data_IF_438730004359
#
_entry.id   IF_438730004359
#
_cell.length_a   1.000
_cell.length_b   1.000
_cell.length_c   1.000
_cell.angle_alpha   90.00
_cell.angle_beta   90.00
_cell.angle_gamma   90.00
#
_symmetry.space_group_name_H-M   'P 1'
#
loop_
_entity.id
_entity.type
_entity.pdbx_description
1 polymer ?
#
# COMPACT_ATOMS: atom_id res chain seq x y z
N UNK A 1 28.90 -26.50 18.85
CA UNK A 1 29.42 -25.80 16.86
C UNK A 1 27.46 -25.32 16.77
N UNK A 2 27.38 -24.30 17.70
CA UNK A 2 25.85 -23.64 17.67
C UNK A 2 25.51 -22.94 16.31
N UNK A 3 24.79 -23.09 15.59
CA UNK A 3 24.16 -22.51 14.43
C UNK A 3 23.73 -21.45 14.63
N UNK A 4 24.22 -20.43 14.27
CA UNK A 4 23.49 -18.85 14.34
C UNK A 4 22.01 -19.14 13.92
N UNK A 5 21.06 -19.27 14.05
CA UNK A 5 19.46 -18.82 13.92
C UNK A 5 19.80 -17.59 13.54
N UNK A 6 19.72 -17.07 12.05
CA UNK A 6 19.40 -16.30 11.55
C UNK A 6 17.93 -15.80 11.62
N UNK A 7 17.72 -14.73 12.36
CA UNK A 7 16.41 -14.18 12.77
C UNK A 7 15.65 -13.78 11.11
N UNK A 8 14.84 -14.37 10.88
CA UNK A 8 13.70 -13.62 10.00
C UNK A 8 13.38 -12.67 10.05
N UNK A 9 13.50 -11.46 9.11
CA UNK A 9 13.20 -10.35 9.76
C UNK A 9 11.72 -10.48 9.32
N UNK A 10 11.32 -10.43 10.65
CA UNK A 10 9.87 -10.25 10.61
C UNK A 10 9.09 -9.06 10.14
N UNK A 11 8.43 -9.35 8.78
CA UNK A 11 7.37 -8.07 8.07
C UNK A 11 6.16 -8.06 9.31
N UNK A 12 6.29 -6.41 8.81
CA UNK A 12 4.89 -6.08 9.88
C UNK A 12 3.45 -6.41 9.41
N UNK A 13 2.70 -6.79 9.87
CA UNK A 13 1.28 -7.28 9.42
C UNK A 13 0.55 -6.29 8.77
N UNK A 14 0.21 -6.48 7.50
CA UNK A 14 -0.98 -5.70 6.93
C UNK A 14 -1.93 -5.71 7.38
N UNK A 15 -2.47 -4.19 7.62
CA UNK A 15 -4.10 -4.46 8.35
C UNK A 15 -4.95 -5.18 7.61
N UNK A 16 -5.76 -6.16 8.08
CA UNK A 16 -6.61 -7.16 7.61
C UNK A 16 -7.63 -6.30 6.72
N UNK A 17 -7.95 -6.87 5.81
CA UNK A 17 -9.10 -6.48 5.09
C UNK A 17 -10.41 -7.34 5.24
N UNK A 18 -11.73 -6.86 5.00
CA UNK A 18 -13.22 -7.60 5.03
C UNK A 18 -12.76 -8.53 3.50
N UNK A 19 -13.68 -9.98 3.68
CA UNK A 19 -13.50 -10.65 2.52
C UNK A 19 -14.28 -9.84 1.19
N UNK A 20 -15.10 -9.08 1.58
CA UNK A 20 -15.41 -7.90 0.34
C UNK A 20 -14.21 -6.58 -0.02
N UNK A 21 -13.68 -6.24 1.00
CA UNK A 21 -12.76 -5.26 0.48
C UNK A 21 -11.70 -6.12 -0.27
N UNK A 22 -10.89 -7.21 0.34
CA UNK A 22 -10.32 -8.44 -0.82
C UNK A 22 -10.93 -8.56 -2.09
N UNK A 23 -12.12 -8.75 -2.18
CA UNK A 23 -12.30 -9.03 -3.66
C UNK A 23 -12.44 -7.74 -4.52
N UNK A 24 -12.64 -6.70 -4.31
CA UNK A 24 -11.99 -5.36 -4.97
C UNK A 24 -10.66 -5.03 -5.18
N UNK A 25 -10.13 -5.32 -3.86
CA UNK A 25 -8.56 -4.53 -3.88
C UNK A 25 -7.79 -4.93 -4.79
N UNK A 26 -7.93 -6.83 -4.89
CA UNK A 26 -7.56 -7.31 -6.21
C UNK A 26 -8.06 -7.59 -7.68
N UNK A 27 -8.61 -6.43 -8.10
CA UNK A 27 -8.83 -6.70 -9.26
C UNK A 27 -8.08 -5.39 -10.30
N UNK A 28 -7.51 -5.64 -10.85
CA UNK A 28 -7.11 -4.35 -12.21
C UNK A 28 -8.22 -3.73 -12.53
N UNK A 29 -8.08 -2.54 -12.81
CA UNK A 29 -8.50 -1.20 -12.83
C UNK A 29 -8.55 -1.29 -14.27
N UNK A 30 -8.82 -2.06 -15.58
CA UNK A 30 -8.86 -2.53 -16.52
C UNK A 30 -10.10 -3.26 -16.64
N UNK A 31 -10.26 -4.34 -15.49
CA UNK A 31 -10.97 -5.18 -15.49
C UNK A 31 -12.66 -4.52 -15.52
N UNK A 32 -13.16 -5.24 -16.53
CA UNK A 32 -14.76 -4.87 -16.76
C UNK A 32 -15.70 -4.43 -15.18
N UNK A 33 -16.11 -2.93 -15.10
CA UNK A 33 -16.75 -2.90 -14.04
C UNK A 33 -18.06 -3.62 -13.62
N UNK A 34 -18.06 -4.25 -11.80
CA UNK A 34 -19.15 -5.00 -11.54
C UNK A 34 -20.34 -4.34 -12.01
N UNK A 35 -21.01 -5.03 -12.25
CA UNK A 35 -22.91 -4.80 -12.87
C UNK A 35 -23.53 -3.78 -11.28
N UNK A 36 -23.23 -3.71 -10.00
CA UNK A 36 -23.03 -3.24 -9.03
C UNK A 36 -21.84 -3.32 -8.38
N UNK A 37 -21.74 -1.88 -8.27
CA UNK A 37 -20.93 -1.06 -7.13
C UNK A 37 -21.15 -1.70 -5.54
N UNK A 38 -20.49 -2.19 -4.74
CA UNK A 38 -20.06 -2.13 -3.64
C UNK A 38 -20.95 -1.17 -3.02
N UNK A 39 -21.76 -0.88 -1.85
CA UNK A 39 -21.87 0.08 -1.12
C UNK A 39 -20.81 1.31 -0.26
N UNK A 40 -20.29 0.21 0.35
CA UNK A 40 -19.28 0.61 1.29
C UNK A 40 -18.28 1.17 0.32
N UNK A 41 -17.37 0.05 -0.37
CA UNK A 41 -16.27 0.70 -1.18
C UNK A 41 -16.13 0.88 -2.82
N UNK A 42 -17.24 1.08 -3.52
CA UNK A 42 -17.59 1.00 -4.59
C UNK A 42 -16.73 0.11 -5.38
N UNK A 43 -16.14 0.50 -6.01
CA UNK A 43 -14.76 -0.35 -6.95
C UNK A 43 -13.03 0.03 -6.71
N UNK A 44 -12.24 -0.45 -7.13
CA UNK A 44 -10.96 -0.57 -7.01
C UNK A 44 -10.07 0.75 -7.29
N UNK A 45 -10.94 1.43 -8.46
CA UNK A 45 -10.90 2.87 -8.64
C UNK A 45 -11.03 4.04 -7.67
N UNK A 46 -12.49 3.96 -7.05
CA UNK A 46 -12.84 4.78 -6.13
C UNK A 46 -11.73 4.73 -4.89
N UNK A 47 -11.33 3.45 -4.37
CA UNK A 47 -10.56 3.09 -3.24
C UNK A 47 -9.35 3.31 -4.01
N UNK A 48 -8.92 3.39 -4.79
CA UNK A 48 -7.19 4.37 -5.11
C UNK A 48 -7.54 5.25 -5.07
N UNK A 49 -8.27 6.36 -5.78
CA UNK A 49 -8.11 7.80 -5.59
C UNK A 49 -8.54 8.37 -4.15
N UNK A 50 -9.12 7.60 -3.07
CA UNK A 50 -8.89 7.49 -1.87
C UNK A 50 -7.64 7.50 -1.40
N UNK A 51 -7.25 6.52 -1.75
CA UNK A 51 -6.02 5.89 -1.08
C UNK A 51 -5.03 6.49 -1.11
N UNK A 52 -4.85 6.92 -2.50
CA UNK A 52 -3.69 8.19 -2.90
C UNK A 52 -3.08 9.05 -1.89
N UNK A 53 -3.73 9.85 -1.80
CA UNK A 53 -3.78 11.20 -0.73
C UNK A 53 -3.63 10.25 0.99
N UNK A 54 -4.12 9.41 0.78
CA UNK A 54 -3.65 9.20 2.23
C UNK A 54 -2.70 8.20 2.51
N UNK A 55 -2.28 7.57 1.43
CA UNK A 55 -0.95 6.57 1.26
C UNK A 55 0.32 8.22 1.19
N UNK A 56 0.31 8.58 0.90
CA UNK A 56 0.70 9.86 0.68
C UNK A 56 1.13 10.43 1.82
N UNK A 57 0.39 11.04 2.40
CA UNK A 57 0.40 11.84 3.46
C UNK A 57 0.81 10.57 4.95
N UNK A 58 0.64 9.34 4.82
CA UNK A 58 0.97 8.54 6.25
C UNK A 58 2.19 8.53 5.71
N UNK A 59 3.05 7.90 4.41
CA UNK A 59 4.15 7.87 4.59
C UNK A 59 5.15 9.30 4.38
N UNK A 60 4.58 10.51 4.31
CA UNK A 60 5.41 12.00 4.16
C UNK A 60 5.63 12.09 6.07
N UNK A 61 4.10 11.78 6.48
CA UNK A 61 4.11 12.16 8.32
C UNK A 61 5.64 10.74 8.84
N UNK A 62 5.07 9.56 8.68
CA UNK A 62 6.49 8.68 8.72
C UNK A 62 7.76 9.06 8.85
N UNK A 63 8.23 9.76 7.44
CA UNK A 63 9.57 10.13 7.20
C UNK A 63 9.69 11.34 7.50
N UNK A 64 9.11 12.12 7.88
CA UNK A 64 9.10 13.66 8.85
C UNK A 64 9.57 12.98 10.22
N UNK A 65 8.78 12.11 10.72
CA UNK A 65 9.38 11.58 12.28
C UNK A 65 10.66 10.81 12.11
N UNK A 66 10.84 9.77 11.10
CA UNK A 66 12.28 9.04 10.76
C UNK A 66 13.08 10.31 11.18
N UNK A 67 13.03 10.66 10.20
CA UNK A 67 14.28 11.75 9.75
C UNK A 67 14.13 13.31 10.59
N UNK A 68 14.03 13.48 11.60
CA UNK A 68 13.47 14.61 12.63
C UNK A 68 14.65 16.13 11.31
N UNK A 69 15.43 15.72 11.18
CA UNK A 69 16.07 17.13 11.24
C UNK A 69 16.33 17.05 9.29
N UNK A 70 15.47 16.46 8.62
CA UNK A 70 15.62 17.04 7.04
C UNK A 70 14.08 17.81 6.36
N UNK A 71 14.06 18.95 6.55
CA UNK A 71 13.16 19.87 6.41
C UNK A 71 13.48 20.31 4.91
N UNK A 72 12.02 21.37 5.15
CA UNK A 72 11.75 22.46 3.56
C UNK A 72 11.83 21.19 2.24
N UNK A 73 12.43 21.91 0.89
CA UNK A 73 13.02 21.14 -0.28
C UNK A 73 13.62 19.84 -0.18
N UNK A 74 14.47 19.70 0.77
CA UNK A 74 15.80 17.94 1.00
C UNK A 74 14.44 17.30 1.78
N UNK A 75 13.96 17.69 2.60
CA UNK A 75 12.53 16.74 2.96
C UNK A 75 11.94 16.04 1.53
N UNK A 76 11.03 16.80 0.88
CA UNK A 76 10.19 16.31 -0.25
C UNK A 76 11.12 15.78 -1.09
N UNK A 77 12.38 16.24 -1.43
CA UNK A 77 13.06 15.56 -2.40
C UNK A 77 13.23 13.89 -1.99
N UNK A 78 13.54 14.15 -0.77
CA UNK A 78 14.53 12.63 -0.13
C UNK A 78 12.48 12.00 -0.24
N UNK A 79 11.78 12.48 -0.04
CA UNK A 79 10.31 11.64 0.32
C UNK A 79 9.99 10.65 -1.17
N UNK A 80 10.04 12.35 -2.23
CA UNK A 80 10.18 11.55 -3.63
C UNK A 80 10.49 10.91 -4.28
N UNK A 81 11.84 10.94 -4.19
CA UNK A 81 12.92 9.89 -4.70
C UNK A 81 13.02 8.48 -3.74
N UNK A 82 12.26 7.95 -2.41
CA UNK A 82 12.55 6.83 -1.56
C UNK A 82 11.20 6.11 -1.89
N UNK A 83 10.27 7.22 -1.95
CA UNK A 83 8.63 6.59 -2.07
C UNK A 83 8.59 5.71 -3.37
N UNK A 84 8.93 5.48 -4.47
CA UNK A 84 8.71 4.63 -5.90
C UNK A 84 8.83 3.07 -4.70
N UNK A 85 10.32 3.05 -4.26
CA UNK A 85 10.86 2.12 -3.92
C UNK A 85 10.50 1.41 -2.78
N UNK A 86 9.60 2.52 -1.65
CA UNK A 86 9.19 2.00 -0.78
C UNK A 86 7.74 1.06 -1.10
N UNK A 87 6.99 1.81 -2.09
CA UNK A 87 6.19 1.17 -2.54
C UNK A 87 6.24 -0.32 -3.29
N UNK A 88 7.37 -0.35 -3.85
CA UNK A 88 7.74 -1.98 -5.05
C UNK A 88 8.47 -2.95 -3.94
N UNK A 89 9.10 -2.06 -2.72
CA UNK A 89 9.98 -2.88 -1.72
C UNK A 89 7.75 -3.79 -1.39
N UNK A 90 7.44 -3.23 -0.23
CA UNK A 90 5.99 -3.69 -0.03
C UNK A 90 5.03 -4.23 -0.39
N UNK A 91 4.74 -3.95 -1.66
CA UNK A 91 3.99 -4.66 -2.63
C UNK A 91 4.56 -6.16 -3.01
N UNK A 92 5.96 -6.13 -3.02
CA UNK A 92 6.53 -7.09 -3.31
C UNK A 92 6.78 -8.19 -2.52
N UNK A 93 6.83 -7.81 -1.19
CA UNK A 93 7.39 -8.40 0.22
C UNK A 93 5.47 -9.14 0.47
N UNK A 94 4.39 -8.62 0.82
CA UNK A 94 3.41 -9.13 0.86
C UNK A 94 2.70 -10.01 -0.64
N UNK A 95 3.38 -10.29 -1.47
CA UNK A 95 2.97 -11.01 -2.64
C UNK A 95 1.98 -10.32 -3.32
N UNK A 96 1.25 -9.12 -3.42
CA UNK A 96 0.13 -8.98 -3.88
C UNK A 96 -0.21 -8.56 -4.96
N UNK A 97 0.81 -8.88 -6.33
CA UNK A 97 1.12 -8.79 -7.77
C UNK A 97 0.20 -10.46 -7.32
N UNK A 98 0.35 -10.94 -7.09
CA UNK A 98 0.21 -12.81 -7.29
C UNK A 98 -1.23 -12.65 -7.10
N UNK A 99 -2.08 -11.79 -5.95
CA UNK A 99 -3.27 -11.84 -5.78
C UNK A 99 -4.43 -11.03 -6.83
N UNK A 100 -3.54 -10.12 -7.86
CA UNK A 100 -4.32 -9.53 -8.52
C UNK A 100 -5.17 -10.81 -9.49
N UNK A 101 -6.85 -10.21 -10.15
CA UNK A 101 -7.70 -10.52 -11.00
C UNK A 101 -8.03 -9.84 -11.94
N UNK A 102 -8.54 -10.09 -13.38
CA UNK A 102 -8.55 -9.53 -14.41
C UNK A 102 -7.59 -8.75 -15.25
N UNK A 103 -6.48 -9.22 -15.21
CA UNK A 103 -5.03 -8.42 -15.42
C UNK A 103 -4.92 -9.07 -16.94
N UNK A 104 -4.88 -7.81 -17.64
CA UNK A 104 -4.43 -7.85 -19.05
C UNK A 104 -3.50 -8.86 -19.38
N UNK A 105 -3.46 -9.52 -20.74
CA UNK A 105 -2.28 -10.58 -21.22
C UNK A 105 -1.00 -9.83 -21.01
N UNK A 106 -0.39 -8.12 -21.26
CA UNK A 106 0.26 -7.78 -21.92
C UNK A 106 0.33 -6.34 -20.33
N UNK A 107 -0.36 -6.70 -19.23
CA UNK A 107 0.42 -6.23 -18.11
C UNK A 107 1.43 -6.74 -17.40
N UNK A 108 2.50 -5.61 -16.90
CA UNK A 108 3.31 -6.39 -16.48
C UNK A 108 3.25 -5.72 -14.96
N UNK A 109 2.63 -6.26 -13.98
CA UNK A 109 2.71 -5.82 -12.24
C UNK A 109 3.48 -5.92 -11.67
N UNK A 110 5.21 -5.70 -12.16
CA UNK A 110 6.21 -5.09 -11.69
C UNK A 110 6.38 -3.68 -12.46
N UNK A 111 5.72 -3.53 -12.94
CA UNK A 111 5.80 -1.85 -13.49
C UNK A 111 5.31 -0.80 -12.06
N UNK A 112 6.05 0.22 -12.15
CA UNK A 112 6.13 0.67 -11.07
C UNK A 112 4.51 1.82 -10.69
N UNK A 113 4.35 2.26 -11.28
CA UNK A 113 2.50 2.71 -11.49
C UNK A 113 1.39 1.11 -11.45
N UNK A 114 1.96 0.41 -11.50
CA UNK A 114 0.88 -1.25 -11.12
C UNK A 114 1.32 -1.10 -9.63
N UNK A 115 2.36 -1.22 -9.25
CA UNK A 115 2.63 -1.19 -7.65
C UNK A 115 1.88 -0.49 -7.01
N UNK A 116 2.27 0.89 -7.56
CA UNK A 116 1.62 1.70 -6.81
C UNK A 116 -0.03 1.88 -6.46
N UNK A 117 -0.26 1.24 -7.58
CA UNK A 117 -2.14 1.38 -8.24
C UNK A 117 -2.58 0.16 -6.99
N UNK A 118 -1.63 -0.67 -6.58
CA UNK A 118 -2.15 -1.79 -6.10
C UNK A 118 -2.13 -1.41 -4.46
N UNK A 119 -1.01 -0.77 -4.04
CA UNK A 119 -0.78 0.01 -2.68
C UNK A 119 -2.06 1.32 -1.94
N UNK A 120 -1.61 2.32 -3.26
CA UNK A 120 -3.35 2.46 -2.96
C UNK A 120 -4.49 2.50 -3.23
N UNK A 121 -5.22 1.27 -3.47
CA UNK A 121 -6.43 0.66 -3.57
C UNK A 121 -6.37 0.11 -2.53
N UNK A 122 -5.60 -0.48 -1.71
CA UNK A 122 -5.26 -1.38 -0.65
C UNK A 122 -5.19 -0.16 0.46
N UNK A 123 -4.87 1.26 0.88
CA UNK A 123 -4.85 2.17 1.54
C UNK A 123 -5.98 2.54 1.62
N UNK A 124 -6.36 2.54 0.57
CA UNK A 124 -7.96 3.14 0.25
C UNK A 124 -9.12 2.32 0.66
N UNK A 125 -8.77 0.88 0.74
CA UNK A 125 -9.62 0.11 1.79
C UNK A 125 -9.50 -0.17 3.48
N UNK A 126 -8.11 -0.06 3.58
CA UNK A 126 -7.99 0.43 5.21
C UNK A 126 -8.52 1.53 5.48
N UNK A 127 -9.06 2.20 4.55
CA UNK A 127 -9.15 3.92 5.42
C UNK A 127 -10.53 3.30 5.31
N UNK A 128 -11.66 3.27 4.23
CA UNK A 128 -12.83 2.77 4.35
C UNK A 128 -13.47 1.72 5.39
N UNK A 129 -13.17 0.61 5.67
CA UNK A 129 -13.74 -0.19 6.24
C UNK A 129 -13.85 -0.46 7.38
N UNK A 130 -13.11 0.38 8.05
CA UNK A 130 -12.88 0.59 9.87
C UNK A 130 -13.53 2.49 10.02
N UNK A 131 -13.80 2.46 11.36
CA UNK A 131 -14.24 3.82 11.96
C UNK A 131 -12.69 4.60 11.84
N UNK A 132 -11.64 4.27 12.72
CA UNK A 132 -10.40 4.36 12.77
C UNK A 132 -9.48 4.23 11.64
N UNK A 133 -10.02 3.66 10.55
CA UNK A 133 -9.08 3.26 9.34
C UNK A 133 -7.88 4.04 9.03
N UNK A 134 -8.16 5.39 9.28
CA UNK A 134 -6.65 6.55 9.05
C UNK A 134 -5.75 6.11 9.88
N UNK A 135 -6.10 5.75 11.39
CA UNK A 135 -5.21 5.76 12.15
C UNK A 135 -4.28 4.46 11.85
N UNK A 136 -4.90 3.47 11.68
CA UNK A 136 -4.56 2.13 10.70
C UNK A 136 -3.53 2.32 10.24
N UNK A 137 -3.91 3.33 8.83
CA UNK A 137 -2.94 3.07 7.75
C UNK A 137 -1.62 4.19 8.38
N UNK A 138 -1.59 4.93 8.93
CA UNK A 138 -0.72 5.53 9.38
C UNK A 138 0.50 4.54 10.26
N UNK A 139 -0.39 4.50 11.28
CA UNK A 139 0.26 3.25 12.24
C UNK A 139 0.96 2.42 11.87
N UNK A 140 0.32 1.37 10.88
CA UNK A 140 1.10 0.18 9.36
C UNK A 140 2.29 1.15 8.49
N UNK A 141 1.90 2.09 8.41
CA UNK A 141 3.04 2.99 6.85
C UNK A 141 4.44 3.31 8.21
N UNK A 142 4.13 3.42 9.22
CA UNK A 142 4.90 4.02 10.47
C UNK A 142 6.18 2.42 10.41
N UNK A 143 5.43 2.01 10.72
CA UNK A 143 6.15 0.27 10.99
C UNK A 143 6.51 0.21 9.65
N UNK A 144 6.50 -0.13 8.62
CA UNK A 144 6.80 -0.50 7.37
C UNK A 144 8.02 0.52 7.03
N UNK A 145 7.91 2.20 7.24
CA UNK A 145 9.02 2.84 7.20
C UNK A 145 10.62 2.74 7.84
N UNK A 146 9.70 2.02 9.21
CA UNK A 146 10.97 1.89 10.28
C UNK A 146 11.65 0.34 10.15
N UNK A 147 11.13 -0.42 9.56
CA UNK A 147 11.70 -1.87 8.64
C UNK A 147 12.60 -1.97 8.35
N UNK A 148 13.98 -2.36 8.36
CA UNK A 148 15.07 -2.14 7.74
C UNK A 148 15.19 -3.53 6.44
#
# INVERSE_FOLDING_TARGET
MAIPMTMAVQRPQAPQLTDDAILIVFVHYAAPPAVQQHPVFGDCHRLAVLGRPMLEAAYRDAMRRRFPNLHGNVFAQHVDATFPNFVARWVGEYGWRRWMRGVPPNVNLNDQQEMLRILETYAGAVVVQQSDGHAALFAWIWELVNTP
#
